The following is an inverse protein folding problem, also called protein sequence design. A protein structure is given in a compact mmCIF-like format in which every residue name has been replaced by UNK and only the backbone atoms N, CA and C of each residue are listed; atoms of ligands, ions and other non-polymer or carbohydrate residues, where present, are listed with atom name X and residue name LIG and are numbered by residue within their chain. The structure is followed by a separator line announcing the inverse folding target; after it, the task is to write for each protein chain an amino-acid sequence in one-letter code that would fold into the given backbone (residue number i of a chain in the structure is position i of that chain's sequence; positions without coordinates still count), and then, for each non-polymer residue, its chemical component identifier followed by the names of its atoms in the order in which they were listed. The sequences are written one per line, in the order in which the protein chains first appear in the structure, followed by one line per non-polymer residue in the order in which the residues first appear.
data_IF_428591975687
#
_entry.id   IF_428591975687
#
_cell.length_a   1.000
_cell.length_b   1.000
_cell.length_c   1.000
_cell.angle_alpha   90.00
_cell.angle_beta   90.00
_cell.angle_gamma   90.00
#
_symmetry.space_group_name_H-M   'P 1'
#
loop_
_entity.id
_entity.type
_entity.pdbx_description
1 polymer ?
#
# COMPACT_ATOMS: atom_id res chain seq x y z
N UNK A 1 -25.01 1.90 10.29
CA UNK A 1 -23.74 2.01 10.50
C UNK A 1 -22.78 1.04 11.13
N UNK A 2 -22.86 -0.22 11.07
CA UNK A 2 -21.69 -1.26 11.31
C UNK A 2 -20.84 -2.05 10.12
N UNK A 3 -22.28 -1.71 9.23
CA UNK A 3 -22.22 -2.52 7.76
C UNK A 3 -21.52 -1.50 7.01
N UNK A 4 -21.66 -0.33 6.96
CA UNK A 4 -21.08 0.46 5.99
C UNK A 4 -19.49 0.71 6.39
N UNK A 5 -19.38 0.93 7.43
CA UNK A 5 -17.85 1.03 8.02
C UNK A 5 -16.58 -0.31 7.45
N UNK A 6 -17.34 -1.30 8.07
CA UNK A 6 -16.58 -2.33 7.62
C UNK A 6 -16.60 -2.47 6.31
N UNK A 7 -17.58 -2.41 5.09
CA UNK A 7 -17.28 -2.27 4.02
C UNK A 7 -16.60 -0.97 3.64
N UNK A 8 -16.22 0.14 3.90
CA UNK A 8 -15.29 1.10 4.05
C UNK A 8 -13.73 0.80 4.11
N UNK A 9 -13.91 0.29 5.05
CA UNK A 9 -11.99 -0.55 5.53
C UNK A 9 -11.87 -1.32 4.75
N UNK A 10 -12.92 -2.72 4.19
CA UNK A 10 -12.49 -3.70 2.88
C UNK A 10 -12.26 -2.98 1.78
N UNK A 11 -12.83 -1.81 1.28
CA UNK A 11 -12.23 -1.30 0.12
C UNK A 11 -10.95 -0.43 -0.09
N UNK A 12 -11.39 0.43 1.10
CA UNK A 12 -9.71 0.75 1.45
C UNK A 12 -8.62 -0.36 1.09
N UNK A 13 -8.47 -1.38 1.90
CA UNK A 13 -7.71 -2.62 1.59
C UNK A 13 -7.57 -3.09 0.27
N UNK A 14 -8.79 -3.33 -0.84
CA UNK A 14 -8.62 -3.75 -2.08
C UNK A 14 -7.76 -2.86 -2.75
N UNK A 15 -8.55 -1.15 -2.20
CA UNK A 15 -7.64 -0.36 -3.06
C UNK A 15 -6.13 -0.24 -3.50
N UNK A 16 -5.60 -0.54 -1.88
CA UNK A 16 -4.46 -0.39 -1.35
C UNK A 16 -3.70 -2.05 -1.93
N UNK A 17 -4.20 -2.97 -1.98
CA UNK A 17 -3.91 -4.22 -3.15
C UNK A 17 -3.75 -4.35 -4.17
N UNK A 18 -4.68 -3.14 -4.80
CA UNK A 18 -4.84 -3.36 -6.58
C UNK A 18 -3.67 -2.29 -6.67
N UNK A 19 -3.49 -1.08 -6.43
CA UNK A 19 -2.42 -0.28 -6.38
C UNK A 19 -1.45 -0.68 -6.36
N UNK A 20 -0.98 -1.63 -5.35
CA UNK A 20 0.55 -2.50 -5.05
C UNK A 20 0.54 -3.69 -6.10
N UNK A 21 -0.46 -4.19 -6.86
CA UNK A 21 -0.35 -4.80 -7.84
C UNK A 21 -0.45 -4.27 -9.04
N UNK A 22 -0.52 -3.26 -9.85
CA UNK A 22 -0.52 -1.80 -10.62
C UNK A 22 1.05 -1.49 -10.66
N UNK A 23 1.74 -1.40 -9.07
CA UNK A 23 3.15 -1.22 -9.05
C UNK A 23 4.24 -1.80 -9.72
N UNK A 24 3.51 -3.28 -9.36
CA UNK A 24 4.24 -4.11 -9.77
C UNK A 24 4.48 -4.44 -11.10
N UNK A 25 3.11 -4.46 -11.85
CA UNK A 25 3.56 -4.22 -13.32
C UNK A 25 4.00 -3.33 -13.85
N UNK A 26 3.73 -1.77 -13.41
CA UNK A 26 5.12 -0.81 -13.89
C UNK A 26 6.74 -1.51 -13.96
N UNK A 27 7.02 -2.34 -12.94
CA UNK A 27 7.81 -2.45 -12.74
C UNK A 27 8.31 -3.98 -13.66
N UNK A 28 7.59 -4.62 -14.09
CA UNK A 28 7.19 -6.00 -15.30
C UNK A 28 7.17 -5.35 -16.10
N UNK A 29 6.72 -4.57 -16.68
CA UNK A 29 6.60 -3.71 -17.84
C UNK A 29 8.27 -3.19 -18.34
N UNK A 30 8.70 -2.43 -17.46
CA UNK A 30 10.55 -2.19 -17.63
C UNK A 30 11.12 -3.21 -17.50
N UNK A 31 11.13 -4.57 -17.12
CA UNK A 31 11.35 -5.73 -17.05
C UNK A 31 11.71 -6.26 -18.65
N UNK A 32 10.31 -6.66 -18.97
CA UNK A 32 10.21 -7.68 -20.31
C UNK A 32 10.67 -6.70 -21.58
N UNK A 33 10.67 -5.15 -21.23
CA UNK A 33 11.30 -4.20 -21.92
C UNK A 33 12.56 -3.97 -22.05
N UNK A 34 13.36 -4.44 -21.06
CA UNK A 34 14.97 -4.86 -21.57
C UNK A 34 15.41 -3.73 -20.55
N UNK A 35 14.78 -3.79 -19.29
CA UNK A 35 15.43 -3.09 -18.73
C UNK A 35 16.63 -3.71 -17.73
N UNK A 36 17.85 -3.34 -17.29
CA UNK A 36 18.77 -4.25 -16.91
C UNK A 36 18.15 -4.42 -15.34
N UNK A 37 17.61 -6.05 -14.88
CA UNK A 37 17.45 -6.18 -13.47
C UNK A 37 18.60 -7.01 -13.16
N UNK A 38 18.84 -7.22 -11.76
CA UNK A 38 19.42 -8.47 -11.18
C UNK A 38 18.66 -9.43 -11.40
N UNK A 39 19.00 -10.69 -11.59
CA UNK A 39 18.42 -12.09 -12.48
C UNK A 39 17.21 -12.21 -11.22
N UNK A 40 16.85 -11.62 -10.36
CA UNK A 40 16.19 -12.00 -9.27
C UNK A 40 15.74 -10.93 -8.78
N UNK A 41 14.43 -10.25 -9.66
CA UNK A 41 14.25 -8.81 -9.18
C UNK A 41 13.54 -8.68 -8.00
N UNK A 42 14.12 -8.25 -6.74
CA UNK A 42 13.13 -8.28 -5.40
C UNK A 42 11.87 -7.08 -5.39
N UNK A 43 12.11 -6.12 -5.78
CA UNK A 43 10.86 -4.84 -6.12
C UNK A 43 9.85 -5.95 -6.36
N UNK A 44 9.30 -6.47 -7.62
CA UNK A 44 8.30 -7.35 -8.15
C UNK A 44 7.40 -8.40 -6.62
N UNK A 45 8.58 -8.98 -6.59
CA UNK A 45 8.53 -10.24 -5.58
C UNK A 45 7.71 -9.26 -4.40
N UNK A 46 8.30 -8.66 -3.83
CA UNK A 46 7.82 -7.68 -2.08
C UNK A 46 6.52 -7.54 -3.24
N UNK A 47 6.34 -6.68 -3.87
CA UNK A 47 5.16 -6.14 -4.48
C UNK A 47 4.09 -6.90 -4.38
N UNK A 48 4.26 -7.60 -5.24
CA UNK A 48 3.33 -9.12 -5.46
C UNK A 48 2.63 -9.73 -4.01
N UNK A 49 3.81 -9.89 -3.22
CA UNK A 49 3.49 -10.72 -2.15
C UNK A 49 2.57 -9.92 -0.88
N UNK A 50 3.62 -8.59 -1.38
CA UNK A 50 2.54 -7.54 -0.71
C UNK A 50 1.10 -7.15 -0.71
N UNK A 51 1.15 -7.17 -1.78
CA UNK A 51 -0.43 -7.01 -2.83
C UNK A 51 -1.49 -8.06 -2.32
N UNK A 52 -1.24 -9.35 -1.84
CA UNK A 52 -1.46 -10.68 -2.17
C UNK A 52 -1.87 -10.93 -0.69
N UNK A 53 -0.82 -10.31 0.44
CA UNK A 53 -1.05 -10.72 1.72
C UNK A 53 -2.03 -9.35 2.21
N UNK A 54 -2.11 -8.16 2.22
CA UNK A 54 -3.31 -7.23 2.29
C UNK A 54 -4.04 -7.60 1.84
N UNK A 55 -4.76 -8.41 0.75
CA UNK A 55 -5.55 -8.68 -0.10
C UNK A 55 -6.68 -9.69 0.74
N UNK A 56 -5.75 -10.88 1.06
CA UNK A 56 -6.56 -11.81 2.03
C UNK A 56 -6.73 -11.68 3.19
N UNK A 57 -5.14 -11.46 3.72
CA UNK A 57 -5.20 -11.44 5.20
C UNK A 57 -5.99 -10.19 5.93
N UNK A 58 -6.69 -10.58 6.81
CA UNK A 58 -7.60 -9.52 7.02
C UNK A 58 -6.58 -8.86 9.00
N UNK A 59 -5.92 -8.57 8.66
CA UNK A 59 -5.47 -8.55 9.99
C UNK A 59 -4.88 -7.07 10.10
N UNK A 60 -5.37 -6.30 11.28
CA UNK A 60 -4.94 -5.10 11.37
C UNK A 60 -4.00 -4.47 11.47
N UNK A 61 -2.86 -4.79 11.44
CA UNK A 61 -1.88 -4.01 10.94
C UNK A 61 -1.29 -4.08 9.30
N UNK A 62 -2.32 -4.86 8.45
CA UNK A 62 -2.12 -5.27 6.99
C UNK A 62 -1.71 -3.94 5.90
N UNK A 63 -2.11 -2.69 6.52
CA UNK A 63 -2.43 -1.17 6.11
C UNK A 63 -0.91 -0.53 6.30
N UNK A 64 -0.30 -0.73 7.23
CA UNK A 64 0.66 -0.28 7.50
C UNK A 64 1.69 -0.97 6.90
N UNK A 65 1.73 -2.52 6.77
CA UNK A 65 2.62 -3.31 5.95
C UNK A 65 2.58 -2.86 4.79
N UNK A 66 1.66 -2.62 3.93
CA UNK A 66 1.54 -1.72 2.37
C UNK A 66 2.03 -0.56 2.70
N UNK A 67 2.17 0.19 3.43
CA UNK A 67 2.36 1.67 3.45
C UNK A 67 3.81 1.44 3.34
N UNK A 68 4.60 1.09 4.41
CA UNK A 68 5.70 0.66 4.67
C UNK A 68 6.49 0.09 3.39
N UNK A 69 6.46 -1.08 2.43
CA UNK A 69 6.33 -1.80 1.41
C UNK A 69 6.33 -0.42 0.53
N UNK A 70 5.14 0.03 0.00
CA UNK A 70 5.40 1.26 -1.08
C UNK A 70 6.21 2.45 -0.68
N UNK A 71 6.63 2.50 0.45
CA UNK A 71 7.57 4.05 0.39
C UNK A 71 8.86 3.07 1.16
N UNK A 72 9.65 2.00 0.95
CA UNK A 72 10.66 1.39 0.88
C UNK A 72 11.13 1.48 -0.24
N UNK A 73 10.12 0.64 -1.29
CA UNK A 73 10.48 0.86 -3.16
C UNK A 73 10.47 2.24 -3.19
N UNK A 74 9.82 2.77 -2.76
CA UNK A 74 9.52 4.46 -3.49
C UNK A 74 11.59 4.91 -3.19
N UNK A 75 12.04 4.26 -2.24
CA UNK A 75 13.13 5.32 -1.78
C UNK A 75 14.08 4.63 -2.60
N UNK A 76 14.11 2.94 -2.38
CA UNK A 76 14.81 2.28 -3.08
C UNK A 76 14.95 2.70 -4.67
N UNK A 77 13.74 3.43 -5.78
CA UNK A 77 13.54 3.86 -6.72
C UNK A 77 14.47 4.92 -6.88
N UNK A 78 14.80 5.90 -6.16
CA UNK A 78 14.90 6.79 -5.94
C UNK A 78 16.55 6.99 -5.77
N UNK A 79 16.67 6.57 -4.58
CA UNK A 79 18.34 6.07 -4.48
C UNK A 79 19.38 5.32 -5.49
N UNK A 80 18.83 4.32 -6.28
CA UNK A 80 19.19 3.40 -7.54
C UNK A 80 19.56 5.03 -8.67
N UNK A 81 19.22 6.17 -8.66
CA UNK A 81 19.25 7.09 -9.76
C UNK A 81 18.85 6.62 -11.49
N UNK A 82 18.22 5.36 -11.09
CA UNK A 82 17.67 5.12 -12.35
C UNK A 82 16.26 5.60 -12.89
N UNK A 83 15.14 6.20 -11.99
CA UNK A 83 14.07 6.69 -12.36
C UNK A 83 13.49 7.83 -12.78
N UNK A 84 14.49 9.31 -12.74
CA UNK A 84 14.82 10.35 -13.50
C UNK A 84 15.35 10.01 -15.06
N UNK A 85 16.22 9.34 -15.46
CA UNK A 85 16.48 8.91 -16.64
C UNK A 85 15.65 8.38 -17.73
N UNK A 86 15.24 6.94 -17.06
CA UNK A 86 13.88 6.53 -17.39
C UNK A 86 12.57 7.14 -18.05
N UNK A 87 12.45 8.21 -17.12
CA UNK A 87 11.17 9.41 -17.42
C UNK A 87 11.76 10.29 -18.03
N UNK A 88 13.22 10.90 -18.86
CA UNK A 88 13.67 11.69 -19.72
C UNK A 88 13.85 10.93 -21.19
N UNK A 89 13.81 9.46 -20.70
CA UNK A 89 13.43 9.54 -22.59
C UNK A 89 12.49 8.92 -23.24
N UNK A 90 11.24 9.45 -23.69
CA UNK A 90 10.45 8.97 -24.30
C UNK A 90 10.38 8.18 -25.25
N UNK A 91 11.66 7.90 -25.82
CA UNK A 91 11.76 7.18 -26.97
C UNK A 91 11.61 5.86 -26.46
N UNK A 92 12.38 5.19 -25.74
CA UNK A 92 11.91 3.92 -24.90
C UNK A 92 10.41 4.07 -24.26
N UNK A 93 9.68 4.01 -25.14
CA UNK A 93 8.06 3.50 -24.43
C UNK A 93 7.79 2.81 -23.43
N UNK A 94 8.50 1.25 -23.31
CA UNK A 94 8.78 0.21 -22.34
C UNK A 94 9.13 0.85 -20.86
N UNK A 95 10.31 0.97 -21.01
CA UNK A 95 10.54 1.98 -19.60
C UNK A 95 9.93 3.11 -19.21
N UNK A 96 9.64 3.84 -20.19
CA UNK A 96 8.77 5.10 -19.68
C UNK A 96 7.83 5.34 -19.27
N UNK A 97 6.47 4.28 -19.70
CA UNK A 97 5.62 4.07 -19.62
C UNK A 97 5.43 3.29 -17.95
N UNK A 98 5.99 1.88 -18.22
CA UNK A 98 6.73 1.12 -17.12
C UNK A 98 6.96 1.86 -15.78
N UNK A 99 7.88 3.36 -15.63
CA UNK A 99 8.33 3.71 -14.85
C UNK A 99 7.28 4.42 -14.40
N UNK A 100 6.34 5.76 -15.05
CA UNK A 100 5.06 6.29 -14.72
C UNK A 100 3.86 5.58 -14.36
N UNK A 101 3.44 4.52 -14.96
CA UNK A 101 2.85 3.43 -14.03
C UNK A 101 3.13 3.05 -12.44
N UNK A 102 3.99 2.98 -12.61
CA UNK A 102 5.03 2.05 -11.56
C UNK A 102 4.44 3.81 -10.45
N UNK A 103 5.06 4.69 -10.65
CA UNK A 103 5.27 5.90 -9.65
C UNK A 103 3.72 6.31 -9.51
N UNK A 104 2.86 6.40 -10.73
CA UNK A 104 1.05 6.75 -10.09
C UNK A 104 0.67 5.64 -9.04
N UNK A 105 0.56 4.48 -9.67
CA UNK A 105 0.70 3.44 -8.29
C UNK A 105 0.66 3.31 -7.33
N UNK A 106 2.39 3.69 -7.23
CA UNK A 106 3.06 3.68 -5.59
C UNK A 106 2.53 5.06 -5.35
N UNK A 107 2.44 6.06 -5.20
CA UNK A 107 1.86 6.90 -4.82
C UNK A 107 0.20 6.65 -4.97
N UNK A 108 0.02 6.56 -5.18
CA UNK A 108 -1.72 5.67 -4.99
C UNK A 108 -1.81 4.80 -3.51
N UNK A 109 -1.33 4.16 -3.79
CA UNK A 109 -0.51 2.65 -2.90
C UNK A 109 -0.54 3.33 -1.41
N UNK A 110 0.71 4.42 -1.05
CA UNK A 110 1.01 5.48 0.24
C UNK A 110 -0.32 5.95 0.63
N UNK A 111 -1.10 6.58 -0.75
CA UNK A 111 -2.18 7.62 -0.25
C UNK A 111 -3.30 6.48 0.46
N UNK A 112 -3.70 5.30 -0.37
CA UNK A 112 -4.40 3.85 0.45
C UNK A 112 -3.89 3.53 1.91
N UNK A 113 -2.74 3.33 1.89
CA UNK A 113 -2.02 3.07 2.91
C UNK A 113 -2.12 4.05 3.81
N UNK A 114 -2.60 5.43 3.90
CA UNK A 114 -2.41 6.07 4.77
C UNK A 114 -3.75 5.99 5.18
N UNK A 115 -4.57 6.39 4.54
CA UNK A 115 -6.18 6.04 4.73
C UNK A 115 -6.57 4.99 5.49
N UNK A 116 -6.27 3.47 5.30
CA UNK A 116 -5.90 2.48 6.39
C UNK A 116 -5.76 2.76 7.69
N UNK A 117 -4.34 3.50 7.38
CA UNK A 117 -3.64 3.24 9.19
C UNK A 117 -4.67 4.05 9.86
N UNK A 118 -5.35 5.53 9.41
CA UNK A 118 -5.96 6.55 9.84
C UNK A 118 -7.42 6.48 10.14
N UNK A 119 -7.87 5.06 9.23
CA UNK A 119 -9.20 4.42 9.53
C UNK A 119 -9.34 3.21 11.04
N UNK A 120 -8.48 2.85 10.80
CA UNK A 120 -7.47 1.82 11.83
C UNK A 120 -7.26 2.81 13.33
N UNK A 121 -6.75 3.45 13.42
CA UNK A 121 -6.16 4.72 15.01
C UNK A 121 -7.98 4.85 15.03
N UNK A 122 -8.68 5.53 14.19
CA UNK A 122 -10.20 5.82 14.60
C UNK A 122 -10.60 4.85 15.27
N UNK A 123 -10.59 3.71 15.41
CA UNK A 123 -11.12 2.63 15.76
C UNK A 123 -11.11 2.51 17.24
N UNK A 124 -9.84 3.19 17.59
CA UNK A 124 -9.12 2.26 18.93
C UNK A 124 -10.13 3.66 19.79
N UNK A 125 -9.54 5.05 19.41
CA UNK A 125 -10.34 5.92 20.30
C UNK A 125 -11.04 5.99 21.08
N UNK A 126 -12.54 5.17 20.14
CA UNK A 126 -13.57 5.11 20.21
C UNK A 126 -14.22 4.01 21.08
N UNK A 127 -13.38 3.27 20.97
CA UNK A 127 -13.47 2.04 22.29
C UNK A 127 -13.16 2.48 23.52
N UNK A 128 -12.22 3.00 23.82
CA UNK A 128 -11.70 3.60 25.20
C UNK A 128 -12.90 4.50 26.06
N UNK A 129 -13.73 5.05 25.41
CA UNK A 129 -14.95 5.97 26.13
C UNK A 129 -16.08 4.82 26.48
N UNK A 130 -15.82 3.76 27.13
CA UNK A 130 -16.60 3.34 28.20
C UNK A 130 -16.88 3.82 29.76
N UNK A 131 -18.26 4.46 29.55
CA UNK A 131 -18.09 5.34 30.90
C UNK A 131 -17.80 3.74 32.12
N UNK A 132 -16.75 4.64 33.02
CA UNK A 132 -16.70 4.17 34.38
C UNK A 132 -18.56 3.87 35.32
N UNK A 133 -19.43 3.05 34.62
CA UNK A 133 -20.13 2.80 35.76
C UNK A 133 -19.70 2.75 37.37
N UNK A 134 -19.42 3.23 37.87
CA UNK A 134 -19.39 3.07 39.19
C UNK A 134 -20.72 2.60 39.45
N UNK A 135 -21.27 1.53 39.89
CA UNK A 135 -22.23 1.03 40.16
C UNK A 135 -22.24 1.22 41.64
N UNK A 136 -22.81 2.39 42.42
CA UNK A 136 -22.93 2.21 43.75
C UNK A 136 -23.88 1.23 44.38
N UNK A 137 -23.23 0.17 45.00
CA UNK A 137 -24.01 -0.85 45.58
C UNK A 137 -23.82 0.28 46.95
N UNK A 138 -25.25 0.54 47.27
CA UNK A 138 -26.21 0.96 48.06
C UNK A 138 -27.04 0.47 48.61
N UNK A 139 -26.87 -0.30 49.59
CA UNK A 139 -27.96 -1.36 50.38
C UNK A 139 -28.56 -2.55 50.04
N UNK A 140 -28.00 -3.62 51.00
CA UNK A 140 -29.24 -4.04 52.07
C UNK A 140 -28.08 -4.67 52.97
#
# INVERSE_FOLDING_TARGET
MANERDQDLGGIRRALAVFLALACVGVLVQIFTGVPYPKVPPGPIILAVTALLVAVVRWRWMPVLGLLVALFLSVGAVASGTTLPRLAEPTRLGPFAGTWLQIVAQLAAIAAGLAGVFAASRKARTGTAAPFSGERRTGR
#
